data_IF_751006521262
#
_entry.id   IF_751006521262
#
_cell.length_a   1.000
_cell.length_b   1.000
_cell.length_c   1.000
_cell.angle_alpha   90.00
_cell.angle_beta   90.00
_cell.angle_gamma   90.00
#
_symmetry.space_group_name_H-M   'P 1'
#
loop_
_entity.id
_entity.type
_entity.pdbx_description
1 polymer ?
#
# COMPACT_ATOMS: atom_id res chain seq x y z
N UNK A 1 -26.58 -9.73 5.13
CA UNK A 1 -25.55 -9.25 5.07
C UNK A 1 -24.57 -9.12 3.87
N UNK A 2 -24.56 -7.88 3.14
CA UNK A 2 -23.50 -7.70 2.11
C UNK A 2 -22.09 -7.56 2.90
N UNK A 3 -21.28 -8.29 1.96
CA UNK A 3 -19.88 -8.54 2.44
C UNK A 3 -19.59 -7.11 2.00
N UNK A 4 -18.92 -6.47 2.75
CA UNK A 4 -18.38 -4.91 2.07
C UNK A 4 -16.86 -5.43 1.28
N UNK A 5 -17.32 -4.49 -0.25
CA UNK A 5 -16.41 -4.89 -1.22
C UNK A 5 -15.39 -4.20 -0.81
N UNK A 6 -14.00 -5.31 -0.90
CA UNK A 6 -12.66 -5.08 -0.57
C UNK A 6 -12.26 -4.10 -1.30
N UNK A 7 -11.49 -2.62 -0.52
CA UNK A 7 -11.06 -1.82 -1.26
C UNK A 7 -10.08 -2.48 -2.48
N UNK A 8 -9.35 -1.94 -3.63
CA UNK A 8 -8.92 -1.75 -4.33
C UNK A 8 -7.53 -2.28 -3.87
N UNK A 9 -6.71 -1.57 -2.69
CA UNK A 9 -5.59 -1.72 -2.12
C UNK A 9 -5.48 -2.95 -1.78
N UNK A 10 -6.77 -3.59 -0.48
CA UNK A 10 -6.79 -4.99 -0.14
C UNK A 10 -6.86 -5.95 -0.96
N UNK A 11 -7.65 -5.67 -2.09
CA UNK A 11 -7.38 -6.96 -2.82
C UNK A 11 -5.56 -7.38 -3.41
N UNK A 12 -4.92 -6.26 -3.42
CA UNK A 12 -3.72 -6.08 -4.43
C UNK A 12 -2.66 -6.87 -3.23
N UNK A 13 -2.89 -6.54 -1.56
CA UNK A 13 -1.45 -6.89 -0.62
C UNK A 13 -1.54 -8.57 -1.24
N UNK A 14 -2.26 -9.44 -0.86
CA UNK A 14 -1.93 -11.06 -1.31
C UNK A 14 -1.87 -11.10 -2.52
N UNK A 15 -2.10 -10.88 -3.65
CA UNK A 15 -1.33 -11.34 -5.07
C UNK A 15 0.02 -10.79 -4.85
N UNK A 16 0.42 -9.39 -4.34
CA UNK A 16 1.98 -9.13 -4.66
C UNK A 16 2.73 -10.01 -3.72
N UNK A 17 2.42 -10.36 -2.77
CA UNK A 17 3.05 -11.35 -1.91
C UNK A 17 3.56 -12.52 -2.80
N UNK A 18 2.57 -13.31 -3.25
CA UNK A 18 2.42 -14.18 -4.02
C UNK A 18 3.44 -14.04 -5.51
N UNK A 19 3.09 -13.15 -6.07
CA UNK A 19 3.91 -13.01 -7.23
C UNK A 19 5.62 -12.79 -6.52
N UNK A 20 6.04 -12.12 -5.55
CA UNK A 20 7.30 -12.10 -5.51
C UNK A 20 8.00 -13.50 -5.02
N UNK A 21 6.92 -14.32 -4.14
CA UNK A 21 6.96 -16.10 -4.11
C UNK A 21 7.25 -16.42 -5.24
N UNK A 22 6.59 -16.11 -6.29
CA UNK A 22 6.91 -17.16 -7.82
C UNK A 22 7.95 -16.42 -8.45
N UNK A 23 8.58 -15.48 -8.35
CA UNK A 23 9.85 -14.71 -8.87
C UNK A 23 11.18 -15.52 -8.05
N UNK A 24 11.04 -15.25 -6.70
CA UNK A 24 12.40 -15.69 -5.98
C UNK A 24 12.32 -17.44 -5.96
N UNK A 25 10.92 -18.26 -6.17
CA UNK A 25 10.97 -19.74 -6.30
C UNK A 25 11.21 -20.30 -7.92
N UNK A 26 11.60 -19.48 -8.77
CA UNK A 26 11.62 -19.39 -10.11
C UNK A 26 10.11 -20.35 -10.84
N UNK A 27 9.22 -20.16 -10.55
CA UNK A 27 7.83 -20.62 -10.81
C UNK A 27 6.99 -20.20 -11.57
N UNK A 28 6.33 -20.74 -12.38
CA UNK A 28 4.95 -19.69 -12.99
C UNK A 28 4.02 -19.05 -12.06
N UNK A 29 3.34 -17.52 -11.97
CA UNK A 29 2.24 -17.03 -11.28
C UNK A 29 0.84 -17.64 -11.97
N UNK A 30 0.99 -18.89 -11.41
CA UNK A 30 -0.41 -19.57 -11.58
C UNK A 30 -0.86 -20.71 -10.32
N UNK A 31 -2.26 -20.50 -9.99
CA UNK A 31 -2.79 -21.33 -8.82
C UNK A 31 -2.15 -22.03 -8.91
N UNK A 32 -1.81 -23.16 -9.64
CA UNK A 32 -1.21 -25.03 -9.52
C UNK A 32 0.51 -24.72 -8.92
N UNK A 33 1.18 -23.52 -9.51
CA UNK A 33 2.24 -23.45 -9.73
C UNK A 33 2.40 -23.28 -7.98
N UNK A 34 1.84 -22.50 -7.67
CA UNK A 34 1.72 -22.41 -6.37
C UNK A 34 1.16 -23.07 -5.06
N UNK A 35 0.56 -24.02 -5.81
CA UNK A 35 -0.12 -24.89 -4.85
C UNK A 35 0.94 -25.73 -4.67
N UNK A 36 1.36 -26.43 -5.50
CA UNK A 36 1.93 -27.37 -6.03
C UNK A 36 3.78 -27.07 -5.55
N UNK A 37 3.98 -25.57 -4.82
CA UNK A 37 5.50 -25.11 -4.32
C UNK A 37 5.21 -25.40 -2.70
N UNK A 38 3.77 -24.38 -2.73
CA UNK A 38 3.40 -24.22 -1.09
C UNK A 38 2.45 -25.34 -0.39
N UNK A 39 2.20 -26.44 -0.95
CA UNK A 39 1.50 -27.22 -0.13
C UNK A 39 1.92 -28.72 -0.84
N UNK A 40 3.00 -28.75 -1.87
CA UNK A 40 2.99 -30.13 -2.20
C UNK A 40 2.10 -30.87 -2.73
N UNK A 41 1.07 -30.22 -3.08
CA UNK A 41 -0.04 -31.26 -3.77
C UNK A 41 -0.28 -30.06 -5.23
N UNK A 42 -0.66 -31.48 -6.35
CA UNK A 42 -0.89 -30.74 -7.79
C UNK A 42 -2.39 -30.50 -7.99
N UNK A 43 -3.13 -30.94 -6.71
CA UNK A 43 -4.85 -30.20 -7.23
C UNK A 43 -5.37 -29.93 -5.76
N UNK A 44 -5.71 -28.78 -6.21
CA UNK A 44 -6.45 -28.20 -5.46
C UNK A 44 -6.44 -26.49 -6.12
N UNK A 45 -6.91 -25.96 -7.28
CA UNK A 45 -6.41 -24.80 -7.92
C UNK A 45 -7.43 -23.71 -7.14
N UNK A 46 -8.81 -23.85 -6.74
CA UNK A 46 -9.35 -23.32 -6.23
C UNK A 46 -9.45 -22.28 -4.92
N UNK A 47 -8.51 -22.38 -4.16
CA UNK A 47 -8.24 -21.38 -3.24
C UNK A 47 -6.93 -20.37 -3.59
N UNK A 48 -6.19 -21.03 -4.41
CA UNK A 48 -4.90 -20.17 -4.70
C UNK A 48 -5.53 -19.32 -5.89
N UNK A 49 -6.05 -19.70 -6.59
CA UNK A 49 -6.62 -18.92 -7.59
C UNK A 49 -7.71 -17.72 -6.85
N UNK A 50 -8.33 -17.73 -5.98
CA UNK A 50 -8.54 -16.53 -5.01
C UNK A 50 -8.37 -16.17 -4.82
N UNK A 51 -6.83 -16.44 -4.39
CA UNK A 51 -5.92 -15.38 -3.65
C UNK A 51 -5.22 -14.73 -4.50
N UNK A 52 -5.01 -15.50 -6.07
CA UNK A 52 -4.45 -14.49 -7.17
C UNK A 52 -5.17 -13.74 -7.23
N UNK A 53 -6.62 -14.33 -7.64
CA UNK A 53 -7.87 -13.10 -7.74
C UNK A 53 -8.04 -11.82 -6.87
N UNK A 54 -7.05 -12.02 -5.86
CA UNK A 54 -7.38 -10.69 -4.43
C UNK A 54 -8.78 -10.93 -4.00
N UNK A 55 -9.17 -12.17 -4.41
CA UNK A 55 -10.75 -12.07 -3.26
C UNK A 55 -10.51 -12.47 -2.02
N UNK A 56 -9.12 -13.25 -1.71
CA UNK A 56 -8.97 -13.96 -0.44
C UNK A 56 -7.49 -13.46 0.12
N UNK A 57 -7.43 -13.06 1.35
CA UNK A 57 -6.76 -12.77 1.79
C UNK A 57 -5.91 -13.78 2.47
N UNK A 58 -4.54 -13.85 2.38
CA UNK A 58 -3.86 -15.52 2.95
C UNK A 58 -3.91 -15.13 4.75
N UNK A 59 -3.89 -16.27 5.20
CA UNK A 59 -4.42 -16.61 6.52
C UNK A 59 -2.82 -16.33 7.31
N UNK A 60 -2.34 -15.90 8.47
CA UNK A 60 -1.09 -15.55 9.27
C UNK A 60 -0.52 -17.12 9.59
N UNK A 61 -1.65 -18.19 9.59
CA UNK A 61 -0.05 -19.47 9.20
C UNK A 61 -0.04 -19.70 7.54
N UNK A 62 -0.94 -19.51 7.05
CA UNK A 62 -0.55 -19.93 5.50
C UNK A 62 0.81 -18.98 5.05
N UNK A 63 1.01 -17.38 5.48
CA UNK A 63 1.72 -16.57 5.58
C UNK A 63 3.16 -17.02 5.90
N UNK A 64 3.03 -17.44 7.68
CA UNK A 64 4.27 -18.21 8.07
C UNK A 64 4.89 -19.45 7.16
N UNK A 65 4.04 -20.12 6.49
CA UNK A 65 4.51 -21.31 6.06
C UNK A 65 4.85 -20.94 4.62
N UNK A 66 4.82 -19.63 3.86
CA UNK A 66 5.03 -19.53 2.13
C UNK A 66 6.76 -18.63 2.86
N UNK A 67 7.10 -17.81 3.87
CA UNK A 67 8.13 -17.47 4.14
C UNK A 67 9.30 -18.30 4.49
N UNK A 68 8.56 -19.30 5.40
CA UNK A 68 9.85 -20.61 5.62
C UNK A 68 9.72 -21.28 4.27
N UNK A 69 9.22 -21.18 3.85
CA UNK A 69 9.84 -22.29 1.83
C UNK A 69 10.62 -21.16 1.37
N UNK A 70 9.92 -19.71 1.46
CA UNK A 70 10.71 -18.40 0.52
C UNK A 70 12.04 -18.59 1.23
N UNK A 71 12.25 -18.71 2.64
CA UNK A 71 13.55 -18.84 3.08
C UNK A 71 14.43 -19.52 2.59
N UNK A 72 14.45 -20.59 1.76
CA UNK A 72 15.26 -21.72 1.13
C UNK A 72 15.74 -20.98 -0.61
N UNK A 73 15.23 -20.01 -0.85
CA UNK A 73 15.28 -19.31 -2.27
C UNK A 73 15.57 -17.85 -2.06
N UNK A 74 15.14 -17.03 -1.49
CA UNK A 74 15.62 -15.64 -1.06
C UNK A 74 16.59 -15.46 0.23
N UNK A 75 17.11 -14.18 0.05
CA UNK A 75 18.38 -13.83 0.83
C UNK A 75 17.55 -13.53 2.17
N UNK A 76 18.36 -13.69 3.37
CA UNK A 76 17.61 -13.28 4.52
C UNK A 76 17.09 -11.97 4.64
N UNK A 77 17.79 -10.94 3.80
CA UNK A 77 17.66 -9.53 3.70
C UNK A 77 16.42 -9.61 3.26
N UNK A 78 16.68 -9.71 2.21
CA UNK A 78 14.82 -10.02 1.23
C UNK A 78 13.78 -10.35 1.93
N UNK A 79 13.75 -11.33 3.03
CA UNK A 79 12.88 -11.96 3.45
C UNK A 79 11.94 -11.12 4.66
N UNK A 80 13.35 -10.17 5.08
CA UNK A 80 12.97 -9.34 6.54
C UNK A 80 12.33 -8.37 5.77
N UNK A 81 12.87 -7.57 4.43
CA UNK A 81 12.13 -6.44 4.21
C UNK A 81 10.99 -6.63 3.54
N UNK A 82 10.78 -8.12 3.02
CA UNK A 82 9.37 -8.42 3.11
C UNK A 82 8.30 -8.58 4.19
N UNK A 83 8.79 -9.16 4.91
CA UNK A 83 7.95 -8.70 6.21
C UNK A 83 7.65 -7.92 6.65
N UNK A 84 8.25 -6.86 6.92
CA UNK A 84 8.80 -5.39 7.50
C UNK A 84 7.55 -5.01 6.31
N UNK A 85 7.88 -4.46 5.35
CA UNK A 85 6.49 -4.21 3.96
C UNK A 85 5.24 -4.86 4.08
N UNK A 86 5.28 -6.49 4.74
CA UNK A 86 3.93 -6.87 4.51
C UNK A 86 3.25 -6.49 6.04
N UNK A 87 3.84 -6.31 7.64
CA UNK A 87 3.35 -6.03 8.41
C UNK A 87 3.21 -4.23 8.29
N UNK A 88 3.86 -3.46 7.22
CA UNK A 88 3.69 -2.24 7.46
C UNK A 88 2.36 -1.44 7.48
N UNK A 89 2.58 -0.29 8.22
CA UNK A 89 1.35 0.73 8.05
C UNK A 89 0.96 1.16 7.04
N UNK A 90 1.91 0.98 6.09
CA UNK A 90 2.00 1.39 4.46
C UNK A 90 0.05 0.83 3.48
N UNK A 91 0.10 -0.14 4.06
CA UNK A 91 -1.37 -0.59 3.61
C UNK A 91 -2.74 0.04 4.37
N UNK A 92 -2.60 0.32 5.66
CA UNK A 92 -3.35 1.10 6.21
C UNK A 92 -4.07 2.41 5.64
N UNK A 93 -2.48 3.46 5.27
CA UNK A 93 -2.67 4.57 5.39
C UNK A 93 -2.73 4.13 3.46
N UNK A 94 -2.72 3.39 2.52
CA UNK A 94 -3.07 3.33 1.58
C UNK A 94 -4.44 3.23 1.38
N UNK A 95 -5.24 2.26 1.75
CA UNK A 95 -6.63 2.05 2.53
C UNK A 95 -7.59 3.14 3.15
N UNK A 96 -6.64 3.97 3.64
CA UNK A 96 -7.87 4.94 4.33
C UNK A 96 -8.02 6.15 3.51
N UNK A 97 -9.49 6.23 3.25
CA UNK A 97 -10.21 7.33 2.39
C UNK A 97 -9.40 9.02 2.94
N UNK A 98 -8.90 9.54 1.53
CA UNK A 98 -9.11 10.96 1.89
C UNK A 98 -9.80 11.75 2.92
N UNK A 99 -11.16 11.44 2.95
CA UNK A 99 -11.81 12.20 3.66
C UNK A 99 -11.80 11.66 5.14
N UNK A 100 -11.02 10.69 5.63
CA UNK A 100 -11.49 10.06 6.54
C UNK A 100 -10.43 10.25 7.84
N UNK A 101 -10.76 11.48 8.09
CA UNK A 101 -9.68 12.25 8.96
C UNK A 101 -9.42 11.66 10.55
N UNK A 102 -10.17 10.89 11.34
CA UNK A 102 -10.36 10.29 12.18
C UNK A 102 -9.51 9.04 11.90
N UNK A 103 -9.43 7.69 10.63
CA UNK A 103 -8.51 6.86 10.97
C UNK A 103 -7.30 7.73 10.52
N UNK A 104 -6.98 8.58 10.04
CA UNK A 104 -5.13 9.43 9.38
C UNK A 104 -5.01 9.56 10.93
N UNK A 105 -5.90 10.36 11.79
CA UNK A 105 -5.35 10.69 13.03
C UNK A 105 -4.87 9.17 13.58
N UNK A 106 -5.96 8.28 13.90
CA UNK A 106 -5.35 6.99 14.48
C UNK A 106 -3.84 6.53 13.58
N UNK A 107 -4.18 6.22 12.46
CA UNK A 107 -2.88 5.95 11.83
C UNK A 107 -1.21 6.62 12.45
N UNK A 108 -1.32 8.14 12.18
CA UNK A 108 -0.21 8.82 12.77
C UNK A 108 -0.27 8.57 14.29
N UNK A 109 -0.60 7.63 15.20
CA UNK A 109 -0.38 7.32 16.54
C UNK A 109 0.63 6.26 16.35
N UNK A 110 0.73 5.42 15.26
CA UNK A 110 1.13 4.13 15.24
C UNK A 110 3.23 4.48 14.76
N UNK A 111 3.18 5.88 14.33
CA UNK A 111 4.48 5.96 13.47
C UNK A 111 5.37 6.50 14.79
N UNK A 112 6.71 6.38 14.82
CA UNK A 112 7.63 7.28 15.59
C UNK A 112 7.39 8.43 16.60
N UNK A 113 7.65 9.03 17.47
CA UNK A 113 7.16 10.01 17.99
C UNK A 113 8.46 11.04 17.33
N UNK A 114 9.46 10.75 16.65
CA UNK A 114 10.02 11.48 15.97
C UNK A 114 9.21 11.99 14.89
N UNK A 115 8.24 11.02 13.86
CA UNK A 115 7.57 11.78 13.13
C UNK A 115 6.39 12.50 13.42
N UNK A 116 5.58 11.82 14.81
CA UNK A 116 4.36 12.26 15.19
C UNK A 116 4.31 13.59 15.63
N UNK A 117 5.62 14.70 16.11
CA UNK A 117 5.79 15.82 16.36
C UNK A 117 5.56 16.82 15.52
N UNK A 118 5.49 16.12 13.86
CA UNK A 118 5.25 17.23 12.86
C UNK A 118 3.71 17.14 12.51
N UNK A 119 2.95 16.55 13.33
CA UNK A 119 1.52 16.18 12.56
C UNK A 119 1.04 16.57 14.38
N UNK A 120 1.24 16.32 15.52
CA UNK A 120 0.62 16.60 16.73
C UNK A 120 1.45 18.06 17.17
N UNK A 121 0.48 18.61 17.86
CA UNK A 121 0.69 19.77 18.83
C UNK A 121 1.10 19.19 20.15
N UNK A 122 2.44 19.31 20.78
CA UNK A 122 3.21 18.60 21.83
C UNK A 122 1.97 19.05 23.32
N UNK A 123 0.83 19.87 23.13
CA UNK A 123 0.52 20.70 24.42
C UNK A 123 -0.47 19.64 25.37
N UNK A 124 -0.79 18.74 25.29
CA UNK A 124 -1.90 17.85 26.48
C UNK A 124 -1.16 16.17 25.82
N UNK A 125 -0.94 15.51 27.20
CA UNK A 125 -0.90 13.82 26.97
C UNK A 125 -2.81 13.40 27.41
N UNK A 126 -3.70 14.45 26.90
CA UNK A 126 -5.05 13.46 26.90
C UNK A 126 -6.02 14.08 25.56
N UNK A 127 -5.26 14.58 24.66
CA UNK A 127 -5.80 15.81 23.34
C UNK A 127 -4.82 15.65 22.27
N UNK A 128 -3.88 15.27 21.82
CA UNK A 128 -3.37 15.25 20.94
C UNK A 128 -3.78 16.61 19.55
N UNK A 129 -3.85 17.77 20.02
CA UNK A 129 -4.38 18.68 18.74
C UNK A 129 -3.84 18.46 17.69
N UNK A 130 -4.27 18.36 16.16
CA UNK A 130 -3.92 18.03 15.17
C UNK A 130 -3.20 19.51 14.37
N UNK A 131 -2.03 19.37 13.58
CA UNK A 131 -1.72 20.17 13.06
C UNK A 131 -0.94 19.79 11.62
N UNK A 132 -1.04 20.62 10.38
CA UNK A 132 -0.02 20.35 9.57
C UNK A 132 1.37 20.79 9.54
N UNK A 133 2.18 20.02 9.35
CA UNK A 133 3.56 20.17 8.92
C UNK A 133 3.84 21.52 8.26
N UNK A 134 4.95 22.42 8.65
CA UNK A 134 5.33 23.19 7.98
C UNK A 134 6.27 22.69 7.04
N UNK A 135 6.08 23.62 5.45
CA UNK A 135 7.24 23.12 4.60
C UNK A 135 8.75 22.68 4.88
N UNK A 136 9.72 23.51 5.67
CA UNK A 136 10.71 23.22 6.31
C UNK A 136 10.94 22.29 6.94
N UNK A 137 9.83 21.70 7.57
CA UNK A 137 9.79 20.37 8.24
C UNK A 137 9.72 18.90 7.43
N UNK A 138 9.17 19.11 6.28
CA UNK A 138 9.03 18.12 5.46
C UNK A 138 10.64 17.37 4.71
N UNK A 139 11.77 18.32 4.49
CA UNK A 139 12.75 17.95 4.20
C UNK A 139 13.50 16.95 5.24
N UNK A 140 13.15 17.37 6.67
CA UNK A 140 13.62 16.57 7.76
C UNK A 140 13.32 14.77 7.61
N UNK A 141 12.22 15.40 7.10
CA UNK A 141 11.35 13.72 6.94
C UNK A 141 11.91 12.85 5.67
N UNK A 142 12.31 13.72 4.65
CA UNK A 142 12.37 12.99 3.43
C UNK A 142 13.92 12.43 3.38
N UNK A 143 14.93 12.98 4.00
CA UNK A 143 15.64 12.84 4.75
C UNK A 143 16.27 12.03 5.35
N UNK A 144 15.87 10.85 6.03
CA UNK A 144 15.38 9.88 6.83
C UNK A 144 16.13 8.50 6.60
N UNK A 145 14.87 8.40 4.68
CA UNK A 145 15.14 7.36 3.70
C UNK A 145 14.91 5.87 4.50
N UNK A 146 13.56 6.09 5.48
CA UNK A 146 12.93 4.95 6.12
C UNK A 146 11.87 4.60 5.52
N UNK A 147 11.29 3.40 5.18
CA UNK A 147 10.27 3.29 4.95
C UNK A 147 8.58 4.15 6.02
N UNK A 148 8.96 4.43 7.23
CA UNK A 148 8.46 4.62 8.55
C UNK A 148 8.09 6.19 7.65
N UNK A 149 9.20 6.50 7.52
CA UNK A 149 9.34 8.21 6.46
C UNK A 149 8.52 8.54 5.52
N UNK A 150 8.63 7.29 4.61
CA UNK A 150 7.82 7.40 3.23
C UNK A 150 6.87 7.34 3.76
N UNK A 151 6.46 6.29 4.31
CA UNK A 151 5.05 6.10 5.08
C UNK A 151 4.29 7.13 5.47
N UNK A 152 4.85 7.70 6.18
CA UNK A 152 4.08 9.23 6.63
C UNK A 152 4.25 10.11 6.18
N UNK A 153 4.88 10.55 4.66
CA UNK A 153 4.79 11.23 3.54
C UNK A 153 3.41 10.92 2.76
N UNK A 154 2.99 9.98 2.62
CA UNK A 154 2.12 9.34 1.73
C UNK A 154 0.76 9.74 3.07
N UNK A 155 0.94 9.63 4.00
CA UNK A 155 -0.26 9.60 4.90
C UNK A 155 -0.45 11.44 4.67
N UNK A 156 0.70 12.06 4.92
CA UNK A 156 0.76 13.70 4.87
C UNK A 156 0.35 14.39 3.87
N UNK A 157 0.40 13.23 2.44
CA UNK A 157 0.32 13.94 1.11
C UNK A 157 -1.42 13.56 1.03
N UNK A 158 -1.98 12.52 1.63
CA UNK A 158 -3.84 12.05 1.26
C UNK A 158 -3.95 13.44 2.31
N UNK A 159 -3.52 13.81 3.42
CA UNK A 159 -4.39 14.73 4.57
C UNK A 159 -4.03 16.29 3.66
N UNK A 160 -2.66 16.14 3.46
CA UNK A 160 -2.55 18.05 1.96
C UNK A 160 -3.74 18.16 1.45
N UNK A 161 -4.16 17.00 0.52
CA UNK A 161 -4.31 17.31 -0.40
C UNK A 161 -6.22 17.09 0.01
N UNK A 162 -6.66 16.51 0.74
CA UNK A 162 -7.75 16.59 1.09
C UNK A 162 -8.14 18.19 1.72
N UNK A 163 -7.09 19.09 2.13
CA UNK A 163 -7.05 20.12 3.08
C UNK A 163 -7.14 21.46 2.24
N UNK A 164 -6.26 20.83 0.67
CA UNK A 164 -6.09 22.08 -0.43
C UNK A 164 -7.44 21.86 -1.70
N UNK A 165 -8.06 21.10 -1.12
CA UNK A 165 -9.16 20.51 -2.47
C UNK A 165 -9.56 21.96 -2.23
N UNK A 166 -9.79 23.15 -2.17
CA UNK A 166 -10.17 24.14 -2.45
C UNK A 166 -9.68 25.30 -3.48
N UNK A 167 -8.08 24.76 -3.29
CA UNK A 167 -7.91 25.96 -4.67
C UNK A 167 -6.53 25.22 -5.35
N UNK A 168 -5.50 24.09 -5.39
CA UNK A 168 -4.87 23.76 -6.42
C UNK A 168 -4.56 22.12 -7.01
N UNK A 169 -4.51 21.09 -7.69
CA UNK A 169 -4.93 20.29 -8.31
C UNK A 169 -3.15 19.49 -8.09
N UNK A 170 -2.16 20.10 -7.59
CA UNK A 170 -0.73 19.61 -8.83
C UNK A 170 0.31 18.89 -7.78
N UNK A 171 0.55 19.10 -6.51
CA UNK A 171 1.33 18.55 -6.04
C UNK A 171 1.14 17.03 -5.18
N UNK A 172 0.01 16.28 -5.45
CA UNK A 172 -0.04 15.00 -5.15
C UNK A 172 1.28 14.06 -5.73
N UNK A 173 1.08 14.31 -6.97
CA UNK A 173 1.99 12.88 -7.92
C UNK A 173 3.04 13.16 -7.64
N UNK A 174 4.04 13.96 -7.34
CA UNK A 174 5.44 13.60 -7.44
C UNK A 174 5.64 13.24 -5.81
N UNK A 175 4.90 13.33 -4.73
CA UNK A 175 5.75 12.69 -3.30
C UNK A 175 5.35 10.99 -3.32
N UNK A 176 3.93 10.85 -3.78
CA UNK A 176 3.63 9.50 -3.90
C UNK A 176 4.32 8.37 -4.90
N UNK A 177 4.70 9.64 -5.77
CA UNK A 177 6.11 8.77 -7.19
C UNK A 177 6.42 9.05 -6.60
N UNK A 178 7.00 9.59 -5.95
CA UNK A 178 8.62 9.08 -5.39
C UNK A 178 8.77 8.25 -4.13
N UNK A 179 7.43 8.32 -3.54
CA UNK A 179 7.45 7.25 -2.44
C UNK A 179 7.65 5.79 -2.83
N UNK A 180 6.43 5.42 -3.94
CA UNK A 180 6.52 4.31 -4.82
C UNK A 180 7.78 4.45 -5.32
N UNK A 181 8.28 4.82 -6.08
CA UNK A 181 10.07 5.15 -6.49
C UNK A 181 10.48 4.16 -5.93
N UNK A 182 11.03 4.96 -4.45
CA UNK A 182 11.44 4.42 -3.43
C UNK A 182 11.26 2.70 -3.08
N UNK A 183 10.13 2.75 -3.05
CA UNK A 183 9.62 1.21 -2.74
C UNK A 183 9.66 0.45 -3.74
N UNK A 184 9.84 0.69 -5.01
CA UNK A 184 9.96 -0.26 -5.86
C UNK A 184 12.12 0.09 -6.27
N UNK A 185 12.74 0.84 -5.42
CA UNK A 185 14.00 0.47 -5.24
C UNK A 185 14.43 -0.34 -4.51
N UNK A 186 13.65 -0.48 -3.08
CA UNK A 186 13.52 -2.06 -3.06
C UNK A 186 13.77 -3.38 -3.89
N UNK A 187 14.73 -3.90 -3.72
CA UNK A 187 15.19 -4.80 -5.26
C UNK A 187 14.16 -5.89 -5.29
N UNK A 188 13.66 -6.25 -3.91
CA UNK A 188 12.82 -7.24 -3.94
C UNK A 188 11.03 -7.25 -4.35
N UNK A 189 10.63 -5.77 -4.94
CA UNK A 189 9.86 -5.23 -5.49
C UNK A 189 9.34 -4.22 -6.47
N UNK A 190 10.50 -4.41 -7.02
CA UNK A 190 10.50 -3.68 -8.35
C UNK A 190 9.74 -4.50 -9.54
N UNK A 191 9.33 -5.23 -9.61
CA UNK A 191 8.69 -6.10 -10.40
C UNK A 191 7.26 -5.86 -10.05
N UNK A 192 6.66 -5.23 -8.98
CA UNK A 192 5.18 -4.80 -8.13
C UNK A 192 4.29 -3.64 -8.88
N UNK A 193 5.42 -2.82 -9.23
CA UNK A 193 5.54 -1.17 -9.53
C UNK A 193 4.22 -0.90 -10.28
N UNK A 194 3.76 -1.70 -11.21
CA UNK A 194 3.10 -1.10 -11.88
C UNK A 194 1.36 -1.70 -11.96
N UNK A 195 1.03 -2.72 -10.93
CA UNK A 195 0.22 -3.09 -10.15
C UNK A 195 -0.47 -2.36 -9.04
N UNK A 196 0.58 -1.83 -8.39
CA UNK A 196 0.35 -0.86 -7.52
C UNK A 196 -0.20 0.15 -7.76
N UNK A 197 0.81 0.76 -8.39
CA UNK A 197 0.01 2.20 -9.27
C UNK A 197 -1.21 2.36 -10.02
N UNK A 198 -1.47 0.86 -11.17
CA UNK A 198 -2.76 1.27 -11.21
C UNK A 198 -3.78 0.96 -10.90
N UNK A 199 -3.70 0.01 -9.56
CA UNK A 199 -4.95 -0.06 -8.39
C UNK A 199 -5.26 1.55 -7.91
N UNK A 200 -3.76 2.51 -7.62
CA UNK A 200 -4.07 3.73 -6.53
C UNK A 200 -4.63 4.27 -7.73
N UNK A 201 -4.20 4.32 -9.23
CA UNK A 201 -4.91 5.00 -10.20
C UNK A 201 -6.31 4.81 -10.38
N UNK A 202 -6.81 3.29 -10.41
CA UNK A 202 -8.34 3.00 -10.52
C UNK A 202 -8.76 3.16 -9.26
N UNK A 203 -9.11 3.38 -7.86
CA UNK A 203 -9.10 3.94 -6.91
C UNK A 203 -9.62 5.26 -6.60
N UNK A 204 -8.82 6.32 -7.71
CA UNK A 204 -9.07 7.10 -7.84
C UNK A 204 -10.17 7.69 -8.67
N UNK A 205 -10.40 6.87 -9.77
CA UNK A 205 -11.03 7.02 -10.94
C UNK A 205 -12.18 6.13 -10.59
N UNK A 206 -12.63 5.20 -9.86
CA UNK A 206 -13.68 5.02 -9.70
C UNK A 206 -14.64 5.26 -8.83
N UNK A 207 -13.97 6.62 -8.05
CA UNK A 207 -14.50 7.67 -7.21
C UNK A 207 -15.28 9.12 -7.92
N UNK A 208 -14.38 9.26 -9.20
CA UNK A 208 -15.15 9.98 -9.72
C UNK A 208 -15.75 9.45 -10.93
N UNK A 209 -17.14 9.28 -10.15
CA UNK A 209 -18.41 9.36 -11.19
C UNK A 209 -18.56 10.50 -12.58
N UNK A 210 -17.28 10.31 -13.02
CA UNK A 210 -17.79 10.45 -14.45
C UNK A 210 -18.89 9.70 -14.94
N UNK A 211 -20.39 9.74 -14.76
CA UNK A 211 -21.12 9.84 -16.07
C UNK A 211 -20.98 10.43 -17.42
N UNK A 212 -20.44 9.61 -18.20
CA UNK A 212 -20.27 10.09 -19.43
C UNK A 212 -21.69 10.85 -19.36
N UNK A 213 -22.53 12.08 -19.60
CA UNK A 213 -23.45 12.78 -19.61
C UNK A 213 -22.60 13.95 -20.41
N UNK A 214 -21.93 13.54 -21.90
CA UNK A 214 -21.70 14.85 -22.71
C UNK A 214 -21.34 14.04 -23.60
N UNK A 215 -21.37 13.09 -24.93
CA UNK A 215 -21.26 13.12 -26.28
C UNK A 215 -21.46 14.31 -26.72
N UNK A 216 -20.51 14.68 -26.35
CA UNK A 216 -20.35 16.57 -27.93
C UNK A 216 -19.62 16.07 -28.47
N UNK A 217 -20.33 15.16 -29.57
CA UNK A 217 -20.01 14.74 -30.89
C UNK A 217 -19.43 16.26 -31.53
N UNK A 218 -17.50 16.15 -31.78
CA UNK A 218 -16.52 16.67 -32.58
C UNK A 218 -16.08 15.99 -33.62
N UNK A 219 -16.48 15.27 -34.51
CA UNK A 219 -16.45 15.86 -36.20
C UNK A 219 -16.05 17.18 -36.48
N UNK A 220 -14.84 17.40 -36.48
CA UNK A 220 -14.35 18.49 -38.11
C UNK A 220 -13.46 17.53 -39.02
#
# INVERSE_FOLDING_TARGET
MTQSKKSAIAKLKTPLLLKVVCHHANIAYTAPALAQYIHGIKEDSSPFKRLLDGKHNISKKTRASIFVKLARDASKSQLSDLEKLWDSILWDVLEVDINDQTKLAEIYKHFPLSLQKHVFEKQDLSGLKRRLPRTNEIPPIEHQYSLESFVFLIALSKEFIHKRYLQYQTVLEPALLRTLFVIWQFNPFSLISKELLSAIRDEHYEREDYSPSNSAIFTC
#
